data_IF_935204216318
#
_entry.id   IF_935204216318
#
_cell.length_a   1.000
_cell.length_b   1.000
_cell.length_c   1.000
_cell.angle_alpha   90.00
_cell.angle_beta   90.00
_cell.angle_gamma   90.00
#
_symmetry.space_group_name_H-M   'P 1'
#
loop_
_entity.id
_entity.type
_entity.pdbx_description
1 polymer ?
#
# COMPACT_ATOMS: atom_id res chain seq x y z
N UNK A 1 -9.75 11.69 -7.31
CA UNK A 1 -10.05 11.79 -5.99
C UNK A 1 -10.87 10.59 -5.82
N UNK A 2 -11.90 10.18 -6.39
CA UNK A 2 -13.07 8.90 -6.06
C UNK A 2 -11.74 7.73 -5.77
N UNK A 3 -10.96 7.36 -5.91
CA UNK A 3 -10.24 6.03 -6.08
C UNK A 3 -10.04 5.57 -4.50
N UNK A 4 -9.87 6.63 -3.44
CA UNK A 4 -9.80 6.36 -1.88
C UNK A 4 -11.13 6.28 -1.16
N UNK A 5 -11.13 5.22 -0.29
CA UNK A 5 -12.55 5.10 0.24
C UNK A 5 -12.28 6.04 1.69
N UNK A 6 -13.74 6.09 2.24
CA UNK A 6 -13.66 7.30 3.07
C UNK A 6 -12.85 6.52 4.85
N UNK A 7 -12.42 5.48 4.87
CA UNK A 7 -11.99 4.63 5.55
C UNK A 7 -10.26 5.25 5.52
N UNK A 8 -9.67 5.21 4.39
CA UNK A 8 -8.42 5.31 4.29
C UNK A 8 -8.06 6.40 4.98
N UNK A 9 -8.76 7.26 5.34
CA UNK A 9 -8.28 8.68 5.83
C UNK A 9 -7.88 8.04 7.61
N UNK A 10 -8.70 7.36 8.04
CA UNK A 10 -8.13 6.77 9.74
C UNK A 10 -7.38 5.37 9.36
N UNK A 11 -6.89 5.33 8.06
CA UNK A 11 -5.47 4.37 8.45
C UNK A 11 -4.11 5.52 8.58
N UNK A 12 -3.30 4.33 9.49
CA UNK A 12 -1.91 4.79 9.18
C UNK A 12 -1.56 3.69 8.71
N UNK A 13 -0.08 3.79 7.68
CA UNK A 13 0.44 4.06 6.82
C UNK A 13 2.16 3.66 7.76
N UNK A 14 2.78 2.00 7.62
CA UNK A 14 3.84 2.16 7.84
C UNK A 14 4.96 1.69 6.31
N UNK A 15 6.03 2.14 6.16
CA UNK A 15 7.04 2.36 5.19
C UNK A 15 7.59 0.84 5.15
N UNK A 16 7.22 -0.21 4.72
CA UNK A 16 7.61 -1.79 4.82
C UNK A 16 8.93 -1.96 3.98
N UNK A 17 9.17 -1.79 2.69
CA UNK A 17 10.12 -1.87 1.79
C UNK A 17 11.01 -0.78 1.29
N UNK A 18 11.55 -0.37 0.55
CA UNK A 18 12.27 0.63 -0.66
C UNK A 18 12.97 0.12 -1.78
N UNK A 19 12.69 0.66 -3.42
CA UNK A 19 13.22 -0.38 -4.15
C UNK A 19 13.55 1.19 -4.94
N UNK A 20 14.80 0.84 -5.56
CA UNK A 20 15.05 1.31 -7.02
C UNK A 20 14.48 0.59 -8.04
N UNK A 21 13.74 1.22 -9.12
CA UNK A 21 13.11 1.01 -10.58
C UNK A 21 13.25 2.50 -11.36
N UNK A 22 14.05 1.69 -12.84
CA UNK A 22 13.81 2.97 -13.83
C UNK A 22 13.87 4.28 -13.38
N UNK A 23 14.93 4.92 -13.07
CA UNK A 23 15.80 5.52 -12.06
C UNK A 23 14.62 6.58 -11.40
N UNK A 24 13.64 5.39 -10.62
CA UNK A 24 13.03 5.86 -9.93
C UNK A 24 12.89 5.43 -8.11
N UNK A 25 12.53 5.84 -7.15
CA UNK A 25 12.55 5.26 -6.06
C UNK A 25 10.86 5.08 -5.88
N UNK A 26 10.74 3.96 -5.39
CA UNK A 26 9.53 2.94 -4.97
C UNK A 26 9.58 2.65 -3.14
N UNK A 27 7.91 3.35 -2.48
CA UNK A 27 8.00 3.32 -1.53
C UNK A 27 6.92 2.04 -1.14
N UNK A 28 6.94 1.38 -0.96
CA UNK A 28 5.34 0.33 -1.09
C UNK A 28 5.36 0.33 1.09
N UNK A 29 4.10 0.99 1.15
CA UNK A 29 3.45 0.83 2.36
C UNK A 29 2.38 -0.19 2.96
N UNK A 30 2.00 -0.61 4.19
CA UNK A 30 0.85 -1.09 4.42
C UNK A 30 0.48 -0.92 5.44
N UNK A 31 -0.78 -0.69 5.64
CA UNK A 31 -1.70 -0.64 7.29
C UNK A 31 -0.74 -1.09 8.23
N UNK A 32 -0.67 0.06 9.27
CA UNK A 32 -0.17 -0.78 10.45
C UNK A 32 -0.61 -1.04 11.27
N UNK A 33 -1.94 -1.97 11.17
CA UNK A 33 -3.29 -2.83 11.96
C UNK A 33 -3.12 -4.26 11.13
N UNK A 34 -1.97 -4.53 10.22
CA UNK A 34 -1.73 -5.54 9.33
C UNK A 34 -2.05 -6.84 10.06
N UNK A 35 -1.86 -7.20 11.15
CA UNK A 35 -1.91 -8.40 11.77
C UNK A 35 -3.35 -8.01 12.38
N UNK A 36 -4.22 -7.01 12.87
CA UNK A 36 -5.27 -7.25 13.03
C UNK A 36 -6.27 -7.29 12.41
N UNK A 37 -5.87 -5.87 11.09
CA UNK A 37 -6.93 -6.44 10.12
C UNK A 37 -6.97 -7.82 8.91
N UNK A 38 -5.61 -8.21 8.99
CA UNK A 38 -5.80 -9.31 8.51
C UNK A 38 -6.22 -10.48 9.63
N UNK A 39 -6.08 -10.84 10.62
CA UNK A 39 -7.03 -11.50 11.59
C UNK A 39 -8.52 -11.13 11.38
N UNK A 40 -9.09 -10.22 11.22
CA UNK A 40 -10.06 -9.49 11.30
C UNK A 40 -10.62 -9.80 10.00
N UNK A 41 -10.31 -9.53 8.50
CA UNK A 41 -10.48 -9.89 7.60
C UNK A 41 -11.04 -11.74 7.33
N UNK A 42 -10.82 -12.18 8.37
CA UNK A 42 -11.40 -13.98 8.64
C UNK A 42 -13.09 -13.74 9.15
N UNK A 43 -13.23 -12.29 9.63
CA UNK A 43 -14.64 -12.88 10.44
C UNK A 43 -15.29 -11.23 9.62
N UNK A 44 -14.72 -10.19 9.13
CA UNK A 44 -15.48 -9.23 8.57
C UNK A 44 -14.83 -9.32 7.12
N UNK A 45 -15.06 -8.07 6.02
CA UNK A 45 -15.29 -7.97 4.56
C UNK A 45 -14.22 -6.71 4.79
N UNK A 46 -13.20 -6.96 5.95
CA UNK A 46 -12.15 -5.48 5.88
C UNK A 46 -10.97 -6.36 4.55
N UNK A 47 -10.46 -5.41 3.97
CA UNK A 47 -9.43 -5.17 3.44
C UNK A 47 -8.36 -4.35 3.81
N UNK A 48 -7.26 -5.26 3.70
CA UNK A 48 -5.46 -4.27 3.85
C UNK A 48 -5.24 -3.60 2.93
N UNK A 49 -5.01 -2.09 2.95
CA UNK A 49 -4.64 -1.41 2.25
C UNK A 49 -3.25 -1.57 1.88
N UNK A 50 -2.68 -1.55 0.53
CA UNK A 50 -1.10 -1.95 0.38
C UNK A 50 -0.97 -0.17 -0.34
N UNK A 51 0.24 0.14 -0.54
CA UNK A 51 0.64 1.60 -1.38
C UNK A 51 1.65 1.33 -1.78
N UNK A 52 1.77 0.92 -3.08
CA UNK A 52 3.18 1.55 -3.40
C UNK A 52 3.31 2.87 -4.02
N UNK A 53 3.94 3.75 -3.82
CA UNK A 53 4.36 5.25 -4.33
C UNK A 53 5.92 4.97 -4.62
N UNK A 54 5.69 5.41 -6.02
CA UNK A 54 6.92 5.49 -6.84
C UNK A 54 6.74 7.34 -6.96
N UNK A 55 8.17 7.68 -6.66
CA UNK A 55 9.07 8.89 -6.97
C UNK A 55 9.07 8.93 -8.09
N UNK A 56 8.87 9.24 -9.29
CA UNK A 56 9.43 9.23 -10.66
C UNK A 56 10.38 10.10 -10.82
N UNK A 57 11.25 9.80 -11.55
CA UNK A 57 12.94 10.50 -11.93
C UNK A 57 13.88 10.92 -11.24
N UNK A 58 13.34 10.52 -9.60
CA UNK A 58 14.43 10.31 -8.62
C UNK A 58 15.11 9.32 -8.14
N UNK A 59 16.28 8.72 -8.96
CA UNK A 59 16.70 7.70 -8.87
C UNK A 59 17.53 7.15 -7.07
N UNK A 60 17.86 8.34 -6.37
CA UNK A 60 18.71 8.46 -5.20
C UNK A 60 17.49 8.31 -3.97
N UNK A 61 17.37 7.65 -2.94
CA UNK A 61 16.46 7.78 -1.57
C UNK A 61 16.81 8.85 -1.15
N UNK A 62 17.39 9.78 -1.40
CA UNK A 62 17.39 10.97 0.30
C UNK A 62 17.09 11.99 -0.81
N UNK A 63 16.69 11.93 -2.12
CA UNK A 63 16.56 12.81 -3.29
C UNK A 63 14.58 12.71 -2.92
N UNK A 64 14.57 11.43 -3.17
CA UNK A 64 12.82 11.35 -3.55
C UNK A 64 12.18 11.30 -1.95
N UNK A 65 12.91 11.09 -1.09
CA UNK A 65 11.87 11.32 0.56
C UNK A 65 11.88 12.85 0.62
N UNK A 66 13.03 13.94 0.30
CA UNK A 66 13.14 14.84 0.81
C UNK A 66 12.15 15.80 -0.31
N UNK A 67 11.77 14.90 -1.32
CA UNK A 67 10.65 15.90 -2.23
C UNK A 67 9.56 15.72 -1.68
N UNK A 68 9.03 14.55 -1.33
CA UNK A 68 7.93 13.87 -0.22
C UNK A 68 7.62 14.55 0.62
N UNK A 69 8.80 14.98 1.40
CA UNK A 69 8.54 15.87 2.73
C UNK A 69 8.66 17.25 2.41
N UNK A 70 9.12 17.59 1.58
CA UNK A 70 8.62 18.99 0.79
C UNK A 70 7.63 19.14 0.58
N UNK A 71 7.03 18.12 -0.31
CA UNK A 71 5.63 17.97 -0.70
C UNK A 71 4.74 17.71 0.07
N UNK A 72 5.11 17.57 1.62
CA UNK A 72 3.87 17.91 2.50
C UNK A 72 3.60 16.06 2.93
N UNK A 73 4.31 15.01 2.67
CA UNK A 73 4.11 13.62 2.79
C UNK A 73 5.32 13.32 3.55
N UNK A 74 5.39 13.69 4.84
CA UNK A 74 6.72 13.07 5.64
C UNK A 74 6.58 11.37 5.76
N UNK A 75 7.14 10.76 5.34
CA UNK A 75 7.45 9.74 5.55
C UNK A 75 8.94 9.16 7.19
N UNK A 76 8.78 8.10 6.75
CA UNK A 76 9.48 7.39 8.19
C UNK A 76 11.65 7.99 7.76
N UNK A 77 11.60 8.94 8.78
CA UNK A 77 13.39 9.28 8.32
C UNK A 77 14.17 8.06 8.36
N UNK A 78 13.68 6.69 8.96
CA UNK A 78 14.55 5.64 8.56
C UNK A 78 14.37 5.19 7.12
N UNK A 79 13.31 5.31 6.72
CA UNK A 79 13.07 5.31 4.78
C UNK A 79 14.24 6.27 4.08
N UNK A 80 14.56 7.38 4.69
CA UNK A 80 15.38 8.58 4.46
C UNK A 80 16.40 7.90 2.56
N UNK A 81 17.43 6.44 3.68
CA UNK A 81 18.53 6.25 3.03
C UNK A 81 18.10 4.62 2.25
N UNK A 82 16.65 4.39 1.84
CA UNK A 82 16.39 2.85 1.30
C UNK A 82 16.18 2.02 3.12
N UNK A 83 15.60 1.33 2.90
CA UNK A 83 15.18 0.24 4.39
C UNK A 83 16.01 -0.95 3.68
N UNK A 84 16.99 -1.35 4.15
CA UNK A 84 17.64 -2.96 4.45
C UNK A 84 16.47 -3.86 4.39
N UNK A 85 16.73 -4.89 3.33
CA UNK A 85 16.22 -6.06 3.11
C UNK A 85 16.50 -7.10 3.53
N UNK A 86 17.70 -7.20 4.51
CA UNK A 86 17.87 -8.53 4.94
C UNK A 86 16.99 -8.95 5.57
N UNK A 87 17.13 -10.42 5.63
CA UNK A 87 15.62 -11.04 6.74
C UNK A 87 15.23 -11.01 7.96
N UNK A 88 16.75 -10.84 8.85
CA UNK A 88 17.05 -10.43 10.07
C UNK A 88 16.25 -8.95 10.58
N UNK A 89 16.78 -7.82 9.40
CA UNK A 89 16.24 -6.60 9.70
C UNK A 89 14.77 -6.43 9.56
N UNK A 90 14.37 -6.62 8.15
CA UNK A 90 12.45 -6.97 8.07
C UNK A 90 12.05 -7.68 9.50
N UNK A 91 12.44 -8.20 10.16
CA UNK A 91 11.99 -9.02 11.31
C UNK A 91 12.24 -7.72 12.26
N UNK A 92 13.46 -7.20 12.69
CA UNK A 92 12.89 -5.86 13.02
C UNK A 92 12.49 -4.90 13.31
N UNK A 93 12.32 -4.66 12.00
CA UNK A 93 11.07 -3.42 11.22
C UNK A 93 10.14 -3.68 11.57
N UNK A 94 9.75 -4.73 11.07
CA UNK A 94 8.39 -5.37 11.92
C UNK A 94 7.73 -5.05 13.21
N UNK A 95 9.17 -5.46 13.92
CA UNK A 95 8.66 -5.42 15.51
C UNK A 95 8.81 -3.58 15.97
N UNK A 96 8.99 -3.09 15.66
CA UNK A 96 9.86 -1.79 15.79
C UNK A 96 8.37 -0.56 15.45
N UNK A 97 7.68 -1.40 14.89
CA UNK A 97 6.36 -0.27 13.89
C UNK A 97 7.12 0.92 14.14
N UNK A 98 7.78 1.56 13.20
CA UNK A 98 8.50 2.71 13.09
C UNK A 98 7.16 4.21 12.73
N UNK A 99 7.44 5.45 12.65
CA UNK A 99 6.46 6.38 12.38
C UNK A 99 5.67 6.00 11.58
N UNK A 100 4.36 6.18 11.86
CA UNK A 100 3.68 5.83 10.38
C UNK A 100 2.98 7.33 9.88
N UNK A 101 2.14 7.16 8.71
CA UNK A 101 1.60 8.57 8.24
C UNK A 101 0.35 8.30 7.68
N UNK A 102 -0.29 9.14 8.28
CA UNK A 102 -1.81 9.37 8.03
C UNK A 102 -2.03 8.80 6.56
N UNK A 103 -3.51 7.94 6.40
CA UNK A 103 -4.04 8.45 5.31
C UNK A 103 -4.40 9.64 4.59
N UNK A 104 -4.91 10.17 5.63
CA UNK A 104 -5.43 11.61 5.17
C UNK A 104 -4.09 12.71 4.53
N UNK A 105 -3.04 12.13 5.27
CA UNK A 105 -2.21 13.14 4.87
C UNK A 105 -1.76 12.21 3.56
N UNK A 106 -1.64 11.28 3.14
CA UNK A 106 -1.40 10.68 1.86
C UNK A 106 -2.11 11.47 0.73
N UNK A 107 -3.81 11.05 1.16
CA UNK A 107 -4.46 12.02 0.65
C UNK A 107 -4.67 13.42 0.25
N UNK A 108 -4.21 14.22 0.88
CA UNK A 108 -3.68 15.82 1.06
C UNK A 108 -2.73 16.22 0.22
N UNK A 109 -2.04 14.98 0.28
CA UNK A 109 -0.84 15.39 -1.13
C UNK A 109 -0.89 14.59 -2.10
N UNK A 110 -2.33 13.95 -2.18
CA UNK A 110 -2.56 13.57 -3.89
C UNK A 110 -3.17 14.67 -4.05
N UNK A 111 -3.98 15.12 -3.64
CA UNK A 111 -5.14 16.25 -3.56
C UNK A 111 -4.53 17.71 -4.37
N UNK A 112 -3.23 17.81 -3.31
CA UNK A 112 -2.23 19.29 -3.91
C UNK A 112 -2.09 18.71 -5.66
N UNK A 113 -1.11 17.58 -5.65
CA UNK A 113 -0.32 17.32 -6.74
C UNK A 113 -1.14 16.82 -7.84
N UNK A 114 -2.45 16.85 -7.99
CA UNK A 114 -3.13 16.28 -8.88
C UNK A 114 -2.36 15.72 -10.37
N UNK A 115 -2.14 17.00 -10.96
CA UNK A 115 -1.87 17.32 -12.32
C UNK A 115 -0.03 16.63 -12.30
N UNK A 116 0.44 16.17 -11.28
CA UNK A 116 1.93 15.26 -11.01
C UNK A 116 1.40 13.71 -10.91
N UNK A 117 0.72 13.32 -10.78
CA UNK A 117 -0.12 12.28 -10.16
C UNK A 117 -0.81 11.23 -11.44
N UNK A 118 -0.45 10.22 -11.26
CA UNK A 118 -1.17 8.64 -11.98
C UNK A 118 -1.34 8.13 -10.50
N UNK A 119 -2.74 7.78 -10.51
CA UNK A 119 -3.13 6.49 -9.58
C UNK A 119 -4.16 5.80 -10.06
N UNK A 120 -3.32 4.36 -9.93
CA UNK A 120 -4.51 3.29 -10.15
C UNK A 120 -4.93 2.39 -8.33
N UNK A 121 -5.75 1.65 -8.77
CA UNK A 121 -6.71 1.00 -7.54
C UNK A 121 -6.91 -0.42 -7.84
N UNK A 122 -6.36 -1.22 -7.46
CA UNK A 122 -6.71 -2.52 -7.67
C UNK A 122 -6.64 -3.79 -6.47
N UNK A 123 -7.68 -4.70 -6.14
CA UNK A 123 -8.44 -5.27 -5.67
C UNK A 123 -8.13 -7.00 -5.83
N UNK A 124 -7.32 -7.51 -5.00
CA UNK A 124 -7.07 -8.65 -5.07
C UNK A 124 -7.31 -9.43 -4.10
N UNK A 125 -8.53 -10.64 -3.54
CA UNK A 125 -8.88 -10.90 -2.54
C UNK A 125 -9.17 -10.67 -1.39
N UNK A 126 -8.08 -10.50 -0.34
CA UNK A 126 -8.30 -9.27 0.96
C UNK A 126 -7.76 -7.85 1.01
N UNK A 127 -6.65 -7.90 -0.10
CA UNK A 127 -6.14 -6.81 -0.65
C UNK A 127 -6.63 -5.54 -1.46
N UNK A 128 -6.46 -4.37 -0.77
CA UNK A 128 -6.59 -3.21 -2.03
C UNK A 128 -5.28 -2.32 -2.18
N UNK A 129 -4.65 -2.61 -3.16
CA UNK A 129 -3.55 -2.14 -3.74
C UNK A 129 -3.89 -0.70 -4.39
N UNK A 130 -2.90 0.51 -3.83
CA UNK A 130 -3.27 1.47 -4.58
C UNK A 130 -1.74 1.84 -5.12
N UNK A 131 -1.39 1.66 -6.72
CA UNK A 131 0.08 2.56 -7.47
C UNK A 131 -0.39 4.08 -7.18
N UNK A 132 0.59 4.55 -6.66
CA UNK A 132 0.64 5.89 -6.82
C UNK A 132 2.29 6.22 -7.64
N UNK A 133 1.48 7.14 -8.84
CA UNK A 133 3.03 7.32 -9.27
C UNK A 133 3.15 9.24 -9.25
N UNK A 134 4.29 9.73 -8.72
CA UNK A 134 4.72 10.97 -8.52
C UNK A 134 5.60 11.48 -9.34
N UNK A 135 5.38 12.80 -10.54
CA UNK A 135 6.76 13.17 -10.92
C UNK A 135 7.14 14.32 -10.20
N UNK A 136 7.78 14.45 -9.25
CA UNK A 136 7.85 15.88 -8.67
C UNK A 136 8.52 17.15 -10.00
N UNK A 137 9.44 16.50 -10.85
CA UNK A 137 10.17 17.71 -11.39
C UNK A 137 9.36 17.96 -13.00
N UNK A 138 7.82 17.42 -13.14
CA UNK A 138 7.19 17.30 -14.02
C UNK A 138 7.65 17.82 -15.68
N UNK A 139 8.99 16.78 -15.75
CA UNK A 139 9.63 16.81 -16.77
C UNK A 139 9.14 15.47 -17.92
N UNK A 140 8.29 15.07 -17.37
CA UNK A 140 7.41 13.18 -17.57
C UNK A 140 6.31 13.29 -17.40
N UNK A 141 5.29 12.84 -18.02
CA UNK A 141 4.15 11.91 -17.84
C UNK A 141 4.44 10.87 -16.59
N UNK A 142 3.47 11.13 -15.11
CA UNK A 142 3.34 9.98 -14.24
C UNK A 142 2.96 8.56 -15.12
N UNK A 143 3.70 7.41 -14.85
CA UNK A 143 2.57 6.41 -15.66
C UNK A 143 2.49 5.29 -15.31
N UNK A 144 1.68 4.37 -14.58
CA UNK A 144 1.03 3.54 -14.10
C UNK A 144 1.36 2.03 -14.80
N UNK A 145 1.75 1.89 -16.20
CA UNK A 145 1.89 1.24 -16.88
C UNK A 145 3.74 0.47 -16.56
N UNK A 146 3.89 -0.60 -16.72
CA UNK A 146 4.87 -1.42 -16.35
C UNK A 146 4.97 -0.97 -14.62
N UNK A 147 5.01 -0.51 -14.23
CA UNK A 147 4.67 -0.11 -12.29
C UNK A 147 3.99 -1.45 -11.75
N UNK A 148 2.62 -1.82 -12.59
CA UNK A 148 2.13 -2.44 -11.76
C UNK A 148 2.34 -3.66 -11.98
N UNK A 149 3.53 -4.34 -12.70
CA UNK A 149 3.86 -5.93 -13.27
C UNK A 149 5.30 -5.56 -11.85
N UNK A 150 6.06 -4.86 -12.06
CA UNK A 150 7.37 -4.11 -10.99
C UNK A 150 6.28 -4.75 -9.40
N UNK A 151 5.32 -4.15 -9.19
CA UNK A 151 4.78 -3.95 -7.63
C UNK A 151 4.49 -5.57 -7.94
N UNK A 152 3.43 -5.87 -8.65
CA UNK A 152 3.36 -7.59 -8.69
C UNK A 152 4.56 -8.84 -8.51
N UNK A 153 5.47 -8.63 -9.16
CA UNK A 153 6.72 -9.52 -9.08
C UNK A 153 7.58 -9.27 -7.95
N UNK A 154 7.28 -7.63 -6.86
CA UNK A 154 8.04 -7.81 -5.72
C UNK A 154 7.25 -7.98 -4.41
N UNK A 155 5.82 -8.51 -4.93
CA UNK A 155 5.01 -8.87 -3.69
C UNK A 155 4.02 -10.08 -4.12
N UNK A 156 4.69 -10.87 -5.32
CA UNK A 156 4.31 -12.38 -5.56
C UNK A 156 3.90 -13.37 -4.44
N UNK A 157 4.66 -13.42 -3.34
CA UNK A 157 4.51 -14.67 -2.50
C UNK A 157 3.24 -13.98 -1.50
N UNK A 158 3.12 -12.80 -1.18
CA UNK A 158 2.27 -12.37 -0.36
C UNK A 158 0.56 -12.06 -1.93
N UNK A 159 1.30 -12.29 -2.71
CA UNK A 159 -0.23 -12.13 -3.72
C UNK A 159 -0.71 -13.44 -3.87
N UNK A 160 0.18 -14.42 -4.14
CA UNK A 160 0.00 -15.65 -4.25
C UNK A 160 -0.69 -16.10 -3.13
N UNK A 161 -0.23 -16.28 -1.60
CA UNK A 161 -1.16 -16.18 -0.42
C UNK A 161 -2.50 -15.92 -0.73
N UNK A 162 -2.75 -14.36 -1.23
CA UNK A 162 -3.86 -13.61 -1.32
C UNK A 162 -4.81 -14.51 -2.24
N UNK A 163 -4.01 -15.00 -3.17
CA UNK A 163 -5.63 -15.39 -4.18
C UNK A 163 -5.53 -16.74 -3.61
N UNK A 164 -4.92 -17.58 -3.48
CA UNK A 164 -4.69 -18.94 -2.61
C UNK A 164 -6.07 -18.89 -1.49
N UNK A 165 -5.77 -17.59 -0.71
CA UNK A 165 -7.24 -17.54 0.44
C UNK A 165 -8.29 -16.91 -0.73
N UNK A 166 -8.27 -16.18 -1.47
CA UNK A 166 -9.56 -15.68 -2.08
C UNK A 166 -9.85 -17.55 -3.00
N UNK A 167 -9.45 -17.90 -3.22
CA UNK A 167 -9.70 -19.36 -4.25
C UNK A 167 -10.60 -19.87 -2.80
N UNK A 168 -9.61 -20.09 -1.51
CA UNK A 168 -10.63 -21.17 -0.12
C UNK A 168 -11.30 -20.46 0.70
N UNK A 169 -11.77 -19.26 0.31
CA UNK A 169 -12.70 -18.22 1.35
C UNK A 169 -13.86 -18.39 0.85
N UNK A 170 -13.92 -18.46 -0.57
CA UNK A 170 -15.30 -18.38 -1.60
C UNK A 170 -15.94 -19.62 -0.91
N UNK A 171 -15.52 -21.20 -0.67
CA UNK A 171 -16.20 -22.02 0.33
C UNK A 171 -17.10 -21.29 1.69
N UNK A 172 -16.12 -20.56 2.31
CA UNK A 172 -16.57 -20.28 3.59
C UNK A 172 -17.79 -19.24 3.81
N UNK A 173 -17.23 -18.29 2.88
CA UNK A 173 -18.23 -17.27 2.78
C UNK A 173 -19.83 -17.88 2.72
N UNK A 174 -19.79 -18.86 1.46
CA UNK A 174 -21.09 -19.34 1.42
C UNK A 174 -21.85 -20.35 2.43
N UNK A 175 -20.73 -20.55 3.20
CA UNK A 175 -21.14 -21.42 4.25
C UNK A 175 -21.86 -20.59 5.69
N UNK A 176 -20.89 -19.38 5.99
CA UNK A 176 -21.29 -18.69 6.89
C UNK A 176 -22.36 -17.76 6.31
N UNK A 177 -23.08 -17.29 5.16
CA UNK A 177 -23.89 -16.73 4.43
C UNK A 177 -25.01 -17.64 4.73
N UNK A 178 -25.06 -18.74 4.82
CA UNK A 178 -26.13 -19.63 4.69
C UNK A 178 -26.54 -19.68 6.56
N UNK A 179 -25.60 -19.88 7.17
CA UNK A 179 -25.58 -19.88 8.52
C UNK A 179 -26.57 -18.71 9.03
N UNK A 180 -26.20 -17.46 8.49
CA UNK A 180 -26.57 -16.43 8.95
C UNK A 180 -28.05 -16.12 8.91
N UNK A 181 -28.37 -16.48 7.20
CA UNK A 181 -29.30 -16.77 6.83
C UNK A 181 -30.40 -17.64 7.41
N UNK A 182 -30.32 -18.69 8.27
CA UNK A 182 -31.42 -19.79 8.90
C UNK A 182 -31.30 -19.23 10.14
N UNK A 183 -30.70 -18.08 10.55
CA UNK A 183 -31.27 -17.75 11.76
C UNK A 183 -31.98 -16.75 12.30
N UNK A 184 -32.69 -16.11 10.99
CA UNK A 184 -33.94 -15.07 10.84
C UNK A 184 -35.09 -15.32 10.20
N UNK A 185 -35.33 -17.11 10.46
CA UNK A 185 -36.74 -17.36 10.25
C UNK A 185 -37.54 -17.90 11.59
N UNK A 186 -38.28 -16.90 11.92
CA UNK A 186 -39.07 -16.94 12.87
C UNK A 186 -39.24 -17.67 14.64
#
# INVERSE_FOLDING_TARGET
MQSFNWFFDKDRYTVYKTFKHDSSVVYRMTTWTNLIAYTASWFTPTKVNVIFLKVQSNSLFPNAYDALSTAGLKLDPNSRNGLDDSVGKMAAQKAQFWNTVAGRDIKTFCAKNQDQLEIAVEEIGHLRIFYIVWEPDRGKQPRTGGFREFAAANFKAQLTHSEWEKALRGPIKWLGGQLIGLGSSD
#
